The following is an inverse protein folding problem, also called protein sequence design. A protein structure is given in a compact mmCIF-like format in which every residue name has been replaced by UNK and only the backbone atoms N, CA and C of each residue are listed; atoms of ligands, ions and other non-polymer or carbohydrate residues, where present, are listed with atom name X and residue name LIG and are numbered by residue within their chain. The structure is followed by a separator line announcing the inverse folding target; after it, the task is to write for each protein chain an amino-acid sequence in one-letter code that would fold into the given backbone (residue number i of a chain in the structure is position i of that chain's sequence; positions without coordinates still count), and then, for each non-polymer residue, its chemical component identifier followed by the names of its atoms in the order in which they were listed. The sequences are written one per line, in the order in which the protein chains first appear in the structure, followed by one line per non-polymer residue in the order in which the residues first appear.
data_IF_080604228630
#
_entry.id   IF_080604228630
#
_cell.length_a   1.000
_cell.length_b   1.000
_cell.length_c   1.000
_cell.angle_alpha   90.00
_cell.angle_beta   90.00
_cell.angle_gamma   90.00
#
_symmetry.space_group_name_H-M   'P 1'
#
loop_
_entity.id
_entity.type
_entity.pdbx_description
1 polymer ?
#
# COMPACT_ATOMS: atom_id res chain seq x y z
N UNK A 1 -71.46 32.15 -15.70
CA UNK A 1 -70.82 34.17 -15.81
C UNK A 1 -69.69 33.55 -14.71
N UNK A 2 -68.52 34.64 -15.35
CA UNK A 2 -67.16 33.98 -14.81
C UNK A 2 -66.74 34.09 -13.35
N UNK A 3 -65.83 33.55 -12.85
CA UNK A 3 -64.42 34.20 -12.33
C UNK A 3 -63.27 33.04 -12.08
N UNK A 4 -62.07 33.26 -12.88
CA UNK A 4 -60.91 32.19 -12.66
C UNK A 4 -60.24 32.18 -11.53
N UNK A 5 -60.37 31.64 -10.60
CA UNK A 5 -59.36 31.47 -9.55
C UNK A 5 -57.95 31.00 -9.79
N UNK A 6 -57.22 31.64 -9.72
CA UNK A 6 -55.44 31.19 -10.01
C UNK A 6 -55.17 31.36 -8.89
N UNK A 7 -54.09 29.90 -8.67
CA UNK A 7 -53.29 29.62 -7.19
C UNK A 7 -52.26 29.08 -7.75
N UNK A 8 -51.28 30.04 -8.22
CA UNK A 8 -49.80 29.79 -8.06
C UNK A 8 -49.64 29.46 -7.19
N UNK A 9 -48.84 28.31 -6.21
CA UNK A 9 -47.83 27.84 -5.33
C UNK A 9 -46.68 27.20 -5.25
N UNK A 10 -45.77 27.55 -5.38
CA UNK A 10 -44.91 26.69 -4.77
C UNK A 10 -44.69 24.95 -5.23
N UNK A 11 -44.38 24.30 -6.06
CA UNK A 11 -43.71 23.21 -6.52
C UNK A 11 -42.28 23.38 -6.13
N UNK A 12 -41.81 22.83 -5.07
CA UNK A 12 -40.57 23.35 -4.49
C UNK A 12 -39.96 22.27 -5.52
N UNK A 13 -39.39 21.95 -6.77
CA UNK A 13 -38.72 21.69 -7.11
C UNK A 13 -36.81 21.38 -6.08
N UNK A 14 -37.21 20.38 -5.21
CA UNK A 14 -36.28 20.35 -4.33
C UNK A 14 -34.79 19.27 -5.46
N UNK A 15 -34.08 20.39 -6.09
CA UNK A 15 -32.49 20.24 -6.34
C UNK A 15 -32.20 19.55 -5.64
N UNK A 16 -31.69 18.25 -5.43
CA UNK A 16 -31.43 17.11 -4.84
C UNK A 16 -29.92 17.27 -5.52
N UNK A 17 -29.23 18.32 -5.53
CA UNK A 17 -27.90 18.04 -5.77
C UNK A 17 -27.53 17.18 -5.08
N UNK A 18 -26.87 16.44 -5.49
CA UNK A 18 -25.87 15.21 -5.68
C UNK A 18 -24.45 15.73 -5.10
N UNK A 19 -24.47 16.14 -4.10
CA UNK A 19 -22.43 16.89 -3.95
C UNK A 19 -22.13 15.53 -4.16
N UNK A 20 -21.51 15.01 -5.35
CA UNK A 20 -20.69 13.79 -5.40
C UNK A 20 -19.36 14.39 -4.34
N UNK A 21 -19.32 13.98 -3.14
CA UNK A 21 -18.44 14.31 -2.38
C UNK A 21 -17.21 13.25 -3.05
N UNK A 22 -16.16 13.58 -3.78
CA UNK A 22 -14.86 12.83 -3.37
C UNK A 22 -15.00 12.47 -2.36
N UNK A 23 -14.84 10.74 -2.40
CA UNK A 23 -14.52 10.06 -0.71
C UNK A 23 -13.23 10.11 -1.25
N UNK A 24 -12.50 11.20 -0.24
CA UNK A 24 -11.35 11.12 0.03
C UNK A 24 -11.11 10.05 0.92
N UNK A 25 -10.60 9.10 -0.09
CA UNK A 25 -10.02 7.94 1.03
C UNK A 25 -8.59 8.34 1.92
N UNK A 26 -8.48 8.33 2.76
CA UNK A 26 -7.89 8.63 3.92
C UNK A 26 -6.98 7.65 3.91
N UNK A 27 -6.09 7.18 2.88
CA UNK A 27 -4.90 5.98 3.18
C UNK A 27 -4.24 7.29 4.20
N UNK A 28 -4.35 6.54 4.97
CA UNK A 28 -3.58 6.33 6.58
C UNK A 28 -2.11 6.55 5.99
N UNK A 29 -1.25 7.39 5.63
CA UNK A 29 -0.39 7.67 5.11
C UNK A 29 0.35 8.15 6.46
N UNK A 30 0.90 6.98 7.25
CA UNK A 30 1.53 7.11 8.73
C UNK A 30 2.97 7.82 7.99
N UNK A 31 2.59 8.82 8.31
CA UNK A 31 3.99 9.99 7.88
C UNK A 31 4.95 9.94 8.80
N UNK A 32 5.89 8.42 8.50
CA UNK A 32 6.94 8.58 9.42
C UNK A 32 7.71 9.28 8.25
N UNK A 33 8.64 9.94 8.00
CA UNK A 33 9.42 10.95 6.96
C UNK A 33 10.33 10.18 6.05
N UNK A 34 10.12 9.56 5.24
CA UNK A 34 11.06 8.66 4.19
C UNK A 34 9.92 9.03 2.90
N UNK A 35 9.64 10.21 2.69
CA UNK A 35 8.98 10.10 1.01
C UNK A 35 10.54 9.81 0.55
N UNK A 36 10.61 8.74 -0.56
CA UNK A 36 11.29 8.84 -1.67
C UNK A 36 11.53 9.70 -2.90
N UNK A 37 11.92 11.01 -2.51
CA UNK A 37 12.16 11.99 -3.13
C UNK A 37 12.83 12.26 -4.19
N UNK A 38 11.99 11.85 -5.68
CA UNK A 38 13.08 11.54 -6.55
C UNK A 38 13.37 12.80 -7.54
N UNK A 39 13.50 13.71 -6.82
CA UNK A 39 14.32 15.11 -7.39
C UNK A 39 15.90 15.34 -6.94
N UNK A 40 16.32 14.82 -5.82
CA UNK A 40 17.67 15.21 -5.52
C UNK A 40 18.79 14.04 -5.56
N UNK A 41 18.67 13.04 -5.98
CA UNK A 41 19.71 12.04 -6.29
C UNK A 41 20.56 12.28 -7.68
N UNK A 42 21.67 13.10 -7.36
CA UNK A 42 22.57 13.71 -8.80
C UNK A 42 23.34 11.89 -8.82
N UNK A 43 23.04 11.04 -10.07
CA UNK A 43 24.05 10.32 -10.09
C UNK A 43 24.13 9.08 -9.25
N UNK A 44 22.68 8.69 -8.89
CA UNK A 44 23.24 6.94 -8.23
C UNK A 44 21.84 6.15 -9.28
N UNK A 45 22.91 5.80 -9.67
CA UNK A 45 22.49 4.35 -10.67
C UNK A 45 21.71 3.40 -9.66
N UNK A 46 20.74 3.27 -9.78
CA UNK A 46 20.08 1.94 -9.38
C UNK A 46 20.67 0.63 -9.25
N UNK A 47 21.19 -0.41 -9.05
CA UNK A 47 21.58 -1.46 -9.19
C UNK A 47 20.64 -2.44 -9.42
N UNK A 48 20.03 -2.52 -10.68
CA UNK A 48 18.82 -3.59 -11.12
C UNK A 48 19.37 -4.86 -10.63
N UNK A 49 18.63 -5.37 -9.98
CA UNK A 49 19.20 -7.06 -9.68
C UNK A 49 20.58 -7.30 -8.74
N UNK A 50 20.51 -6.85 -7.56
CA UNK A 50 20.88 -7.44 -6.37
C UNK A 50 20.41 -8.60 -5.61
N UNK A 51 20.10 -9.59 -6.61
CA UNK A 51 19.58 -10.72 -6.16
C UNK A 51 20.85 -11.57 -5.17
N UNK A 52 22.03 -10.89 -4.32
CA UNK A 52 22.69 -11.70 -4.27
C UNK A 52 22.76 -10.86 -2.35
N UNK A 53 22.70 -9.83 -2.84
CA UNK A 53 22.63 -8.93 -0.89
C UNK A 53 20.93 -9.44 -0.28
N UNK A 54 19.83 -9.52 -1.30
CA UNK A 54 17.99 -9.54 -0.14
C UNK A 54 18.16 -11.54 -0.04
N UNK A 55 17.79 -11.34 1.13
CA UNK A 55 17.56 -12.73 1.46
C UNK A 55 16.40 -13.38 0.67
N UNK A 56 16.74 -14.58 0.63
CA UNK A 56 15.41 -15.33 0.26
C UNK A 56 14.70 -15.93 0.71
N UNK A 57 13.27 -15.08 0.73
CA UNK A 57 12.30 -15.32 0.93
C UNK A 57 11.41 -16.36 0.64
N UNK A 58 10.99 -17.74 1.46
CA UNK A 58 9.63 -18.76 0.87
C UNK A 58 8.64 -18.04 1.83
N UNK A 59 7.53 -18.22 1.39
CA UNK A 59 6.02 -18.22 1.93
C UNK A 59 6.10 -19.45 2.77
N UNK A 60 6.62 -20.41 2.85
CA UNK A 60 6.42 -21.42 4.21
C UNK A 60 7.17 -20.67 5.53
N UNK A 61 8.07 -19.61 5.36
CA UNK A 61 8.78 -19.23 6.72
C UNK A 61 7.20 -18.24 7.46
N UNK A 62 6.08 -17.84 6.01
CA UNK A 62 5.27 -17.27 6.89
C UNK A 62 3.85 -17.68 7.10
N UNK A 63 3.94 -18.63 7.19
CA UNK A 63 2.62 -19.71 7.12
C UNK A 63 1.73 -19.28 8.51
N UNK A 64 2.18 -18.76 9.46
CA UNK A 64 1.60 -18.69 10.73
C UNK A 64 1.19 -17.28 10.84
N UNK A 65 0.99 -16.66 9.22
CA UNK A 65 0.19 -15.91 9.20
C UNK A 65 -0.37 -16.01 8.18
N UNK A 66 -1.11 -16.86 7.72
CA UNK A 66 -2.18 -17.37 6.67
C UNK A 66 -3.19 -17.98 7.72
N UNK A 67 -4.07 -17.43 7.10
CA UNK A 67 -6.22 -17.41 7.70
C UNK A 67 -6.69 -18.05 6.72
N UNK A 68 -7.29 -19.00 7.51
CA UNK A 68 -8.67 -19.30 6.83
C UNK A 68 -9.63 -19.14 7.94
N UNK A 69 -10.51 -18.39 6.76
CA UNK A 69 -11.48 -17.86 7.12
C UNK A 69 -13.04 -17.63 6.19
N UNK A 70 -14.46 -17.73 6.35
CA UNK A 70 -15.37 -17.94 5.81
C UNK A 70 -15.07 -18.74 3.93
N UNK A 71 -14.23 -19.64 4.33
CA UNK A 71 -13.52 -20.36 3.36
C UNK A 71 -12.93 -19.87 2.49
N UNK A 72 -12.51 -18.86 2.51
CA UNK A 72 -11.25 -18.55 2.06
C UNK A 72 -9.95 -18.20 2.49
N UNK A 73 -8.67 -18.12 2.39
CA UNK A 73 -7.85 -17.77 2.79
C UNK A 73 -7.35 -16.33 2.22
N UNK A 74 -6.57 -15.88 3.39
CA UNK A 74 -5.77 -14.20 3.32
C UNK A 74 -4.56 -14.56 4.79
N UNK A 75 -3.70 -13.81 4.15
CA UNK A 75 -2.89 -13.03 4.80
C UNK A 75 -3.41 -12.41 5.86
N UNK A 76 -3.03 -12.80 7.31
CA UNK A 76 -3.00 -11.70 8.11
C UNK A 76 -1.76 -10.54 8.03
N UNK A 77 -2.56 -9.36 7.91
CA UNK A 77 -2.01 -8.25 8.06
C UNK A 77 -0.89 -7.74 8.36
N UNK A 78 -0.16 -8.59 10.01
CA UNK A 78 1.16 -8.71 10.70
C UNK A 78 2.45 -9.28 9.85
N UNK A 79 1.59 -10.23 8.61
CA UNK A 79 3.08 -10.54 7.66
C UNK A 79 3.79 -9.63 7.29
N UNK A 80 3.52 -8.53 6.98
CA UNK A 80 4.24 -7.31 6.32
C UNK A 80 5.25 -6.85 7.25
N UNK A 81 5.11 -6.73 8.55
CA UNK A 81 6.01 -6.70 9.83
C UNK A 81 7.02 -7.71 9.90
N UNK A 82 6.57 -8.96 9.28
CA UNK A 82 7.46 -9.84 9.89
C UNK A 82 8.37 -10.10 8.42
N UNK A 83 7.98 -9.62 6.89
CA UNK A 83 8.75 -9.93 5.96
C UNK A 83 9.65 -8.62 6.08
N UNK A 84 9.51 -7.61 6.36
CA UNK A 84 10.51 -6.34 6.93
C UNK A 84 11.00 -6.35 7.89
N UNK A 85 10.95 -6.90 9.00
CA UNK A 85 11.88 -7.28 9.73
C UNK A 85 12.83 -8.43 9.93
N UNK A 86 12.44 -9.54 8.84
CA UNK A 86 13.22 -10.99 8.57
C UNK A 86 14.35 -10.32 7.06
N UNK A 87 14.07 -8.91 6.47
CA UNK A 87 14.64 -8.11 5.61
C UNK A 87 15.51 -7.34 6.07
N UNK A 88 15.34 -6.69 7.02
CA UNK A 88 15.94 -5.27 8.02
C UNK A 88 17.27 -6.27 8.66
N UNK A 89 17.60 -7.07 9.24
CA UNK A 89 17.93 -8.35 10.11
C UNK A 89 18.49 -8.85 9.05
N UNK A 90 18.12 -9.77 8.22
CA UNK A 90 19.22 -10.39 7.12
C UNK A 90 20.28 -9.70 6.49
N UNK A 91 20.36 -8.58 6.40
CA UNK A 91 20.75 -7.43 5.99
C UNK A 91 21.56 -6.37 6.80
N UNK A 92 21.33 -6.71 7.92
CA UNK A 92 22.24 -5.76 9.18
C UNK A 92 22.16 -4.47 9.04
N UNK A 93 21.03 -3.78 8.71
CA UNK A 93 21.22 -2.63 8.01
C UNK A 93 19.53 -2.08 9.33
N UNK A 94 19.96 -0.70 9.43
CA UNK A 94 19.43 0.28 10.15
C UNK A 94 18.38 0.55 9.85
N UNK A 95 17.15 0.68 10.23
CA UNK A 95 15.18 0.96 10.27
C UNK A 95 15.35 2.32 9.05
N UNK A 96 16.45 2.82 9.46
CA UNK A 96 16.30 4.39 8.16
C UNK A 96 17.08 4.05 7.20
N UNK A 97 17.63 3.34 6.54
CA UNK A 97 18.04 2.99 5.55
C UNK A 97 17.76 1.63 4.52
N UNK A 98 16.72 1.39 5.39
CA UNK A 98 15.37 0.50 4.69
C UNK A 98 14.16 1.26 4.54
N UNK A 99 13.74 1.44 3.06
CA UNK A 99 12.27 1.69 2.90
C UNK A 99 11.65 0.61 2.09
N UNK A 100 10.13 0.33 2.01
CA UNK A 100 9.50 -0.56 1.83
C UNK A 100 8.38 0.19 1.30
N UNK A 101 7.53 -0.44 0.59
CA UNK A 101 6.04 -0.16 -0.14
C UNK A 101 5.51 -2.08 -0.29
N UNK A 102 4.15 -1.56 0.12
CA UNK A 102 3.51 -2.90 -0.10
C UNK A 102 2.07 -2.71 -0.70
N UNK A 103 1.65 -4.22 -1.37
CA UNK A 103 -0.15 -4.33 -1.58
C UNK A 103 -0.35 -5.51 -1.78
N UNK A 104 -1.56 -5.39 -0.99
CA UNK A 104 -2.83 -6.69 -1.24
C UNK A 104 -3.12 -6.29 -2.11
N UNK A 105 -2.86 -7.16 -3.44
CA UNK A 105 -3.42 -7.47 -4.64
C UNK A 105 -4.72 -8.41 -4.49
N UNK A 106 -5.18 -9.09 -4.02
CA UNK A 106 -6.04 -10.20 -3.01
C UNK A 106 -5.68 -10.10 -1.79
N UNK A 107 -6.91 -11.01 -1.49
CA UNK A 107 -6.72 -11.35 0.39
C UNK A 107 -5.50 -12.62 0.68
N UNK A 108 -5.23 -13.23 -0.75
CA UNK A 108 -3.98 -14.01 -1.15
C UNK A 108 -3.22 -13.70 -1.28
N UNK A 109 -2.34 -12.36 -1.74
CA UNK A 109 -1.45 -12.27 -2.40
C UNK A 109 -0.92 -10.94 -2.20
N UNK A 110 0.24 -10.78 -1.81
CA UNK A 110 1.19 -9.97 -1.57
C UNK A 110 2.04 -9.57 -2.00
N UNK A 111 2.20 -8.30 -2.74
CA UNK A 111 4.15 -7.68 -3.43
C UNK A 111 4.18 -7.17 -2.40
N UNK A 112 5.65 -7.08 -2.40
CA UNK A 112 6.51 -6.19 -1.39
C UNK A 112 7.95 -5.94 -2.08
N UNK A 113 7.74 -4.59 -2.24
CA UNK A 113 9.18 -3.96 -2.58
C UNK A 113 9.96 -3.42 -1.94
N UNK A 114 10.93 -3.57 -1.32
CA UNK A 114 12.07 -3.16 -1.13
C UNK A 114 13.34 -1.71 -1.58
N UNK A 115 13.65 -1.28 -1.01
CA UNK A 115 14.78 -0.21 -1.07
C UNK A 115 15.50 -0.04 -0.06
N UNK A 116 17.02 -0.42 -0.35
CA UNK A 116 17.68 -0.55 1.10
C UNK A 116 19.16 0.56 0.57
N UNK A 117 19.74 1.15 1.67
CA UNK A 117 20.61 2.13 1.11
C UNK A 117 21.80 1.25 2.14
N UNK A 118 23.28 0.77 1.30
CA UNK A 118 24.27 0.45 1.62
C UNK A 118 25.58 1.19 0.92
N UNK A 119 25.80 1.81 2.18
CA UNK A 119 27.16 2.48 1.20
C UNK A 119 26.70 3.57 0.53
N UNK A 120 27.03 3.65 -0.77
CA UNK A 120 26.63 4.77 -1.84
C UNK A 120 25.85 3.97 -2.65
N UNK A 121 25.64 3.30 -2.36
CA UNK A 121 24.45 2.10 -3.51
C UNK A 121 23.04 2.32 -2.40
N UNK A 122 22.43 1.97 -3.92
CA UNK A 122 20.86 1.67 -3.61
C UNK A 122 20.43 0.50 -3.95
N UNK A 123 19.93 -0.03 -3.48
CA UNK A 123 19.25 -1.76 -4.07
C UNK A 123 18.06 -1.72 -3.76
N UNK A 124 17.36 -2.50 -4.88
CA UNK A 124 15.70 -2.66 -4.78
C UNK A 124 15.64 -4.45 -5.32
N UNK A 125 14.53 -4.55 -4.44
CA UNK A 125 14.27 -5.85 -4.63
C UNK A 125 12.36 -6.27 -4.73
N UNK A 126 11.80 -6.93 -5.21
CA UNK A 126 10.77 -7.15 -4.85
C UNK A 126 10.59 -8.59 -4.33
N UNK A 127 9.48 -8.98 -3.83
CA UNK A 127 9.06 -10.21 -3.29
C UNK A 127 7.55 -10.26 -3.17
N UNK A 128 7.16 -11.61 -4.30
CA UNK A 128 5.50 -11.98 -4.37
C UNK A 128 5.11 -12.92 -3.37
N UNK A 129 4.61 -13.02 -2.45
CA UNK A 129 3.90 -13.84 -1.92
C UNK A 129 2.49 -14.34 -2.20
N UNK A 130 2.12 -15.54 -2.15
CA UNK A 130 1.23 -16.60 -2.78
C UNK A 130 0.73 -17.20 -1.43
N UNK A 131 -0.49 -17.35 -0.70
CA UNK A 131 -0.55 -18.00 0.27
C UNK A 131 -1.21 -19.67 -0.05
N UNK A 132 -1.21 -19.62 -1.60
CA UNK A 132 -1.42 -21.24 -2.17
C UNK A 132 -1.08 -20.83 -3.89
#
# INVERSE_FOLDING_TARGET
MNKKTLIISSCSVAAVAAVVVPIAVVSAKKHNNTQLNKNNEQNITPILNSENIYPKLNTHDFYQYIRYSNEKVKFDKSIVNAVVNKVATSLSISPENLSFNYNFETDSKLTMEFLAKLDNNIYTHRYEFNAF
#
